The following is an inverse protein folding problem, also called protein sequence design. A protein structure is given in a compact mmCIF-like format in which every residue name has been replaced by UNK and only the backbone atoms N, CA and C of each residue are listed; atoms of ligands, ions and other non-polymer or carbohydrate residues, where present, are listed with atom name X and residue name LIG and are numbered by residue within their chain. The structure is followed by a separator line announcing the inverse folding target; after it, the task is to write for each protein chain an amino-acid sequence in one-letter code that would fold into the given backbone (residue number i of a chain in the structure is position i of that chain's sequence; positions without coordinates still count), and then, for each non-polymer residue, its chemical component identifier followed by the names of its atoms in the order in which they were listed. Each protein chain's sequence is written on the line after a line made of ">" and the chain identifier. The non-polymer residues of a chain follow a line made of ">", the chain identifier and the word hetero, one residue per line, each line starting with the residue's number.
data_IF_928204204788
#
_entry.id   IF_928204204788
#
_cell.length_a   1.000
_cell.length_b   1.000
_cell.length_c   1.000
_cell.angle_alpha   90.00
_cell.angle_beta   90.00
_cell.angle_gamma   90.00
#
_symmetry.space_group_name_H-M   'P 1'
#
loop_
_entity.id
_entity.type
_entity.pdbx_description
1 polymer ?
#
# COMPACT_ATOMS: atom_id res chain seq x y z
N UNK A 1 5.11 15.94 -3.90
CA UNK A 1 5.77 15.15 -3.14
C UNK A 1 5.44 13.22 -3.66
N UNK A 2 5.93 12.38 -4.12
CA UNK A 2 4.73 11.46 -5.07
C UNK A 2 5.16 10.24 -3.89
N UNK A 3 4.04 9.47 -3.38
CA UNK A 3 4.13 8.59 -2.96
C UNK A 3 3.50 7.14 -3.63
N UNK A 4 4.67 6.10 -3.98
CA UNK A 4 3.68 5.07 -4.62
C UNK A 4 3.43 4.15 -3.29
N UNK A 5 2.36 3.54 -3.58
CA UNK A 5 1.93 2.83 -2.51
C UNK A 5 1.53 1.56 -3.35
N UNK A 6 1.89 0.53 -3.20
CA UNK A 6 2.24 -0.80 -3.77
C UNK A 6 1.48 -2.30 -2.31
N UNK A 7 0.43 -2.91 -2.95
CA UNK A 7 -0.38 -3.88 -2.16
C UNK A 7 0.91 -4.95 -2.29
N UNK A 8 1.04 -5.76 -1.40
CA UNK A 8 2.03 -6.76 -1.56
C UNK A 8 1.38 -8.11 -2.54
N UNK A 9 1.64 -8.92 -3.42
CA UNK A 9 1.23 -9.85 -4.46
C UNK A 9 0.22 -10.80 -3.96
N UNK A 10 0.12 -11.39 -4.70
CA UNK A 10 -1.05 -12.75 -4.06
C UNK A 10 -0.56 -13.49 -3.05
N UNK A 11 -1.00 -13.52 -1.89
CA UNK A 11 -0.59 -14.78 -0.97
C UNK A 11 -1.26 -15.94 -0.73
N UNK A 12 -0.24 -16.76 -0.07
CA UNK A 12 -1.25 -18.32 0.05
C UNK A 12 -2.33 -17.82 0.78
N UNK A 13 -2.24 -16.91 1.51
CA UNK A 13 -3.78 -16.77 2.59
C UNK A 13 -4.80 -16.01 1.58
N UNK A 14 -4.39 -15.26 0.75
CA UNK A 14 -5.74 -14.80 -0.50
C UNK A 14 -5.65 -16.10 -1.36
N UNK A 15 -4.95 -16.85 -1.69
CA UNK A 15 -5.53 -18.27 -2.51
C UNK A 15 -6.57 -19.12 -1.85
N UNK A 16 -6.41 -19.13 -0.35
CA UNK A 16 -7.21 -19.88 0.29
C UNK A 16 -8.25 -18.68 1.31
N UNK A 17 -8.86 -17.89 0.75
CA UNK A 17 -9.48 -16.56 1.25
C UNK A 17 -9.59 -16.87 3.18
N UNK A 18 -8.21 -16.41 3.16
CA UNK A 18 -8.21 -16.47 4.71
C UNK A 18 -7.86 -14.98 5.34
N UNK A 19 -8.21 -14.96 6.23
CA UNK A 19 -7.89 -13.36 6.62
C UNK A 19 -6.42 -13.62 7.60
N UNK A 20 -5.44 -13.21 6.87
CA UNK A 20 -4.18 -13.48 7.66
C UNK A 20 -3.36 -12.40 8.70
N UNK A 21 -3.62 -11.41 8.60
CA UNK A 21 -3.58 -9.93 9.66
C UNK A 21 -2.17 -10.44 9.72
N UNK A 22 -1.45 -10.09 10.71
CA UNK A 22 -0.02 -10.12 10.98
C UNK A 22 0.32 -11.65 11.08
N UNK A 23 -0.32 -12.52 10.46
CA UNK A 23 0.33 -13.94 10.95
C UNK A 23 1.50 -14.18 10.15
N UNK A 24 2.82 -14.68 10.82
CA UNK A 24 4.09 -14.83 10.13
C UNK A 24 3.92 -16.27 9.38
N UNK A 25 4.85 -16.12 8.05
CA UNK A 25 5.39 -17.53 7.29
C UNK A 25 4.52 -17.30 6.70
N UNK A 26 3.79 -17.11 6.23
CA UNK A 26 2.81 -16.46 4.95
C UNK A 26 3.14 -15.77 3.48
N UNK A 27 3.91 -17.14 3.03
CA UNK A 27 3.85 -17.10 1.63
C UNK A 27 3.04 -16.38 -0.02
N UNK A 28 3.75 -15.44 -0.67
CA UNK A 28 3.62 -15.62 -2.08
C UNK A 28 2.80 -16.77 -2.23
N UNK A 29 1.87 -16.96 -3.12
CA UNK A 29 1.36 -18.10 -3.89
C UNK A 29 2.27 -18.09 -5.16
N UNK A 30 2.11 -19.13 -6.36
CA UNK A 30 2.54 -19.34 -7.67
C UNK A 30 2.13 -18.01 -8.45
N UNK A 31 0.80 -17.58 -8.38
CA UNK A 31 0.16 -16.44 -8.94
C UNK A 31 0.92 -14.74 -8.27
N UNK A 32 0.80 -14.95 -7.39
CA UNK A 32 1.76 -13.83 -6.64
C UNK A 32 3.27 -13.89 -6.97
N UNK A 33 4.05 -14.65 -6.70
CA UNK A 33 5.27 -14.63 -7.57
C UNK A 33 5.29 -13.67 -8.86
N UNK A 34 3.95 -14.31 -10.11
CA UNK A 34 4.19 -13.91 -11.35
C UNK A 34 4.27 -12.67 -11.20
N UNK A 35 3.21 -12.16 -10.47
CA UNK A 35 2.81 -10.49 -9.83
C UNK A 35 4.32 -9.52 -9.42
N UNK A 36 4.93 -10.69 -8.42
CA UNK A 36 6.12 -10.05 -7.60
C UNK A 36 7.38 -9.91 -9.41
N UNK A 37 6.80 -11.03 -10.04
CA UNK A 37 8.30 -10.50 -11.40
C UNK A 37 7.49 -9.51 -13.06
N UNK A 38 6.36 -9.41 -12.56
CA UNK A 38 5.99 -8.51 -13.53
C UNK A 38 5.90 -6.87 -12.82
N UNK A 39 6.10 -6.49 -11.45
CA UNK A 39 6.68 -5.78 -10.90
C UNK A 39 7.71 -5.25 -11.44
N UNK A 40 9.00 -5.65 -11.82
CA UNK A 40 10.20 -5.55 -12.32
C UNK A 40 10.06 -4.75 -13.58
N UNK A 41 8.99 -5.62 -14.53
CA UNK A 41 8.80 -4.89 -15.57
C UNK A 41 7.76 -3.03 -15.59
N UNK A 42 7.06 -3.47 -14.72
CA UNK A 42 5.98 -2.25 -14.69
C UNK A 42 6.62 -1.22 -14.11
N UNK A 43 7.63 -1.09 -13.14
CA UNK A 43 7.91 -0.18 -12.25
C UNK A 43 9.34 0.13 -12.85
N UNK A 44 9.82 -0.76 -13.81
CA UNK A 44 10.76 0.07 -14.50
C UNK A 44 12.20 0.83 -13.00
N UNK A 45 12.88 1.31 -14.07
CA UNK A 45 14.23 1.86 -13.45
C UNK A 45 13.83 3.10 -12.99
N UNK A 46 13.04 3.75 -12.18
CA UNK A 46 11.76 4.46 -11.52
C UNK A 46 12.83 4.82 -10.23
N UNK A 47 13.00 6.62 -11.05
CA UNK A 47 13.64 7.47 -9.29
C UNK A 47 12.90 7.19 -8.47
N UNK A 48 13.64 6.65 -7.33
CA UNK A 48 13.47 6.79 -5.76
C UNK A 48 14.02 7.20 -4.84
N UNK A 49 13.54 8.03 -4.16
CA UNK A 49 13.81 8.63 -2.83
C UNK A 49 14.37 7.47 -1.42
N UNK A 50 13.16 6.72 -1.32
CA UNK A 50 13.34 5.47 -0.23
C UNK A 50 12.07 4.67 -0.50
N UNK A 51 12.80 3.36 -0.08
CA UNK A 51 11.65 2.04 -0.07
C UNK A 51 11.26 1.85 1.43
N UNK A 52 10.03 1.70 1.56
CA UNK A 52 9.91 1.77 2.91
C UNK A 52 8.86 0.36 3.02
N UNK A 53 9.05 -0.69 3.20
CA UNK A 53 8.10 -2.49 3.47
C UNK A 53 7.94 -2.39 4.70
N UNK A 54 6.33 -2.90 4.73
CA UNK A 54 6.30 -3.66 5.97
C UNK A 54 6.75 -5.10 6.23
N UNK A 55 7.37 -5.07 7.68
CA UNK A 55 7.90 -6.09 7.96
C UNK A 55 7.51 -7.70 7.48
N UNK A 56 6.28 -7.76 7.11
CA UNK A 56 5.75 -9.38 6.53
C UNK A 56 6.15 -9.50 5.30
N UNK A 57 6.41 -10.89 5.45
CA UNK A 57 6.93 -11.60 4.13
C UNK A 57 6.83 -11.60 3.11
N UNK A 58 5.73 -11.50 3.08
CA UNK A 58 5.02 -11.32 1.26
C UNK A 58 5.04 -9.64 1.17
N UNK A 59 5.49 -9.26 2.07
CA UNK A 59 5.55 -7.44 1.22
C UNK A 59 7.04 -7.09 1.03
N UNK A 60 7.94 -8.38 1.62
CA UNK A 60 9.51 -8.25 1.21
C UNK A 60 9.48 -8.90 -0.05
N UNK A 61 8.94 -10.14 0.34
CA UNK A 61 8.78 -10.91 -1.60
C UNK A 61 8.25 -10.35 -2.60
N UNK A 62 7.18 -9.56 -2.27
CA UNK A 62 6.48 -8.51 -3.41
C UNK A 62 7.69 -7.62 -4.13
N UNK A 63 8.39 -7.21 -3.47
CA UNK A 63 8.83 -6.00 -4.09
C UNK A 63 10.69 -6.86 -4.11
N UNK A 64 10.80 -7.77 -3.80
CA UNK A 64 12.18 -8.10 -3.82
C UNK A 64 12.74 -7.98 -5.10
N UNK A 65 12.37 -8.40 -6.17
CA UNK A 65 12.72 -8.56 -7.71
C UNK A 65 13.21 -7.41 -8.08
N UNK A 66 12.26 -6.58 -7.92
CA UNK A 66 12.17 -5.54 -8.29
C UNK A 66 13.20 -4.56 -7.62
N UNK A 67 13.46 -4.49 -6.13
CA UNK A 67 14.33 -3.98 -5.60
C UNK A 67 15.61 -4.61 -5.34
N UNK A 68 16.18 -5.72 -6.34
CA UNK A 68 17.13 -6.50 -6.58
C UNK A 68 17.75 -5.73 -8.19
N UNK A 69 17.17 -5.87 -9.22
CA UNK A 69 17.27 -5.04 -10.05
C UNK A 69 17.63 -3.36 -9.86
N UNK A 70 17.17 -3.04 -9.14
CA UNK A 70 17.55 -1.58 -9.66
C UNK A 70 18.47 -1.21 -8.26
N UNK A 71 18.60 -2.24 -7.12
CA UNK A 71 19.65 -1.86 -6.44
C UNK A 71 21.19 -2.04 -6.94
N UNK A 72 21.36 -2.72 -8.08
CA UNK A 72 22.60 -2.66 -8.62
C UNK A 72 23.05 -0.81 -8.73
N UNK A 73 24.19 -0.88 -9.38
CA UNK A 73 25.36 0.55 -9.08
C UNK A 73 24.46 1.72 -9.86
N UNK A 74 23.69 1.89 -10.13
CA UNK A 74 22.26 3.26 -10.33
C UNK A 74 22.09 3.63 -9.29
N UNK A 75 21.98 3.40 -8.11
CA UNK A 75 21.14 4.05 -7.06
C UNK A 75 21.95 3.81 -5.76
N UNK A 76 23.39 4.16 -5.79
CA UNK A 76 23.84 3.51 -4.09
C UNK A 76 23.26 4.35 -2.99
N UNK A 77 22.19 5.28 -3.17
CA UNK A 77 22.11 6.13 -1.95
C UNK A 77 20.43 5.79 -1.38
N UNK A 78 19.82 4.35 -1.86
CA UNK A 78 18.40 4.18 -1.90
C UNK A 78 18.53 2.93 -0.96
N UNK A 79 18.21 3.31 0.82
CA UNK A 79 18.06 2.36 1.42
C UNK A 79 16.54 1.72 2.02
N UNK A 80 16.50 0.80 1.78
CA UNK A 80 15.57 -0.39 2.08
C UNK A 80 14.93 -0.21 3.29
N UNK A 81 13.90 0.22 4.07
CA UNK A 81 13.42 0.76 4.95
C UNK A 81 12.42 -0.46 5.40
N UNK A 82 12.72 -1.34 6.50
CA UNK A 82 11.26 -1.97 7.53
C UNK A 82 10.38 -1.20 8.38
N UNK A 83 9.43 -1.04 7.68
CA UNK A 83 8.41 0.23 8.62
C UNK A 83 7.00 -0.65 9.29
N UNK A 84 7.01 -0.59 10.50
CA UNK A 84 6.34 -1.41 11.41
C UNK A 84 4.94 -0.66 11.28
N UNK A 85 4.99 0.39 10.72
CA UNK A 85 4.06 1.24 11.16
C UNK A 85 3.06 1.46 9.46
N UNK A 86 4.01 0.33 8.56
CA UNK A 86 3.09 -0.84 7.44
C UNK A 86 2.61 -1.37 7.21
N UNK A 87 2.47 -1.79 8.88
CA UNK A 87 2.40 -3.77 9.05
C UNK A 87 0.44 -3.68 8.59
N UNK A 88 0.18 -5.11 8.49
CA UNK A 88 -1.33 -5.26 8.36
C UNK A 88 -1.88 -4.98 9.16
N UNK A 89 -3.30 -4.71 9.25
CA UNK A 89 -4.03 -4.97 10.64
C UNK A 89 -3.93 -6.10 11.24
N UNK A 90 -3.60 -5.56 12.43
CA UNK A 90 -4.07 -6.84 13.53
C UNK A 90 -5.42 -6.89 14.07
N UNK A 91 -6.09 -8.20 13.03
CA UNK A 91 -7.71 -8.63 13.12
C UNK A 91 -7.66 -9.88 14.38
N UNK A 92 -6.76 -9.79 15.11
CA UNK A 92 -6.45 -10.33 16.76
C UNK A 92 -7.39 -12.51 16.14
N UNK A 93 -8.14 -12.02 17.18
CA UNK A 93 -9.31 -13.44 16.65
C UNK A 93 -9.66 -14.08 15.53
N UNK A 94 -9.35 -12.87 14.81
CA UNK A 94 -10.33 -13.04 13.27
C UNK A 94 -9.02 -13.27 12.55
N UNK A 95 -7.79 -12.85 12.59
CA UNK A 95 -6.58 -13.77 11.96
C UNK A 95 -6.60 -15.56 12.09
N UNK A 96 -6.09 -15.79 10.57
CA UNK A 96 -6.11 -17.05 10.07
C UNK A 96 -7.62 -17.91 9.78
N UNK A 97 -8.46 -17.31 10.35
CA UNK A 97 -9.82 -17.60 9.47
C UNK A 97 -10.81 -16.92 8.40
N UNK A 98 -11.60 -18.24 7.89
CA UNK A 98 -11.76 -17.88 6.43
C UNK A 98 -12.57 -17.18 6.50
N UNK A 99 -12.62 -16.00 5.60
CA UNK A 99 -13.42 -14.78 5.00
C UNK A 99 -15.11 -15.05 4.91
N UNK A 100 -14.87 -16.24 4.25
CA UNK A 100 -16.70 -16.80 4.45
C UNK A 100 -17.76 -16.92 5.41
N UNK A 101 -16.52 -17.00 6.62
CA UNK A 101 -16.87 -17.98 8.02
C UNK A 101 -17.35 -15.60 8.82
N UNK A 102 -16.18 -15.13 8.55
CA UNK A 102 -15.95 -14.16 9.18
C UNK A 102 -17.17 -13.24 8.46
N UNK A 103 -17.44 -13.08 7.74
CA UNK A 103 -18.53 -12.43 6.71
C UNK A 103 -19.76 -12.79 7.72
N UNK A 104 -20.28 -13.35 8.58
CA UNK A 104 -21.20 -13.89 9.14
C UNK A 104 -21.11 -13.32 10.05
N UNK A 105 -20.55 -12.78 11.18
CA UNK A 105 -20.11 -11.99 12.44
C UNK A 105 -21.09 -10.95 12.26
N UNK A 106 -21.32 -10.42 13.52
CA UNK A 106 -22.13 -9.33 13.50
C UNK A 106 -21.03 -8.16 13.26
N UNK A 107 -19.63 -7.94 13.65
CA UNK A 107 -19.05 -7.67 13.55
C UNK A 107 -18.27 -6.75 11.77
N UNK A 108 -18.56 -8.01 11.25
CA UNK A 108 -18.74 -7.64 9.91
C UNK A 108 -19.36 -6.74 9.55
N UNK A 109 -20.52 -6.16 9.86
CA UNK A 109 -21.44 -5.35 9.50
C UNK A 109 -20.56 -3.89 9.87
N UNK A 110 -19.80 -3.61 10.91
CA UNK A 110 -18.88 -2.88 11.62
C UNK A 110 -17.71 -2.19 10.37
N UNK A 111 -17.15 -3.97 9.82
CA UNK A 111 -15.90 -3.40 8.93
C UNK A 111 -16.69 -3.21 7.66
N UNK A 112 -17.75 -3.22 7.64
CA UNK A 112 -18.11 -3.10 6.19
C UNK A 112 -18.51 -1.40 5.82
N UNK A 113 -19.64 -1.12 7.03
CA UNK A 113 -20.08 0.40 7.41
C UNK A 113 -20.23 1.39 8.37
N UNK A 114 -19.73 0.98 9.37
CA UNK A 114 -18.48 2.12 10.30
C UNK A 114 -17.27 1.59 10.45
N UNK A 115 -16.32 1.30 9.93
CA UNK A 115 -14.98 1.07 9.55
C UNK A 115 -14.19 1.75 10.94
N UNK A 116 -14.70 3.39 10.98
CA UNK A 116 -13.93 3.75 12.30
C UNK A 116 -14.28 3.50 13.16
N UNK A 117 -15.58 2.42 13.71
CA UNK A 117 -15.72 2.16 14.97
C UNK A 117 -14.99 0.88 15.40
N UNK A 118 -14.60 0.10 14.00
CA UNK A 118 -13.97 -1.20 14.27
C UNK A 118 -12.42 -1.34 15.41
N UNK A 119 -12.99 -2.25 16.29
CA UNK A 119 -12.01 -2.87 17.23
C UNK A 119 -12.24 -4.48 17.01
N UNK A 120 -11.19 -5.14 16.15
CA UNK A 120 -10.61 -6.46 16.44
C UNK A 120 -10.54 -7.02 17.72
N UNK A 121 -11.39 -8.18 18.24
CA UNK A 121 -11.28 -8.81 19.50
C UNK A 121 -9.34 -9.21 19.81
N UNK A 122 -9.22 -8.99 20.68
CA UNK A 122 -7.31 -8.90 20.94
C UNK A 122 -6.77 -8.38 19.96
N UNK A 123 -7.06 -7.50 19.13
CA UNK A 123 -6.58 -6.56 17.54
C UNK A 123 -6.53 -5.38 17.53
N UNK A 124 -6.34 -4.90 17.12
CA UNK A 124 -6.74 -3.54 16.60
C UNK A 124 -7.95 -2.74 16.17
N UNK A 125 -7.76 -1.39 15.93
CA UNK A 125 -8.57 -0.41 15.89
C UNK A 125 -8.19 -0.47 14.46
N UNK A 126 -9.37 -0.19 13.24
CA UNK A 126 -8.98 0.55 11.45
C UNK A 126 -8.51 2.25 11.73
N UNK A 127 -8.89 2.83 12.95
CA UNK A 127 -8.65 4.45 12.72
C UNK A 127 -7.13 3.90 13.44
N UNK A 128 -6.53 3.35 14.28
CA UNK A 128 -5.54 3.59 14.97
C UNK A 128 -4.26 3.25 13.81
N UNK A 129 -5.03 2.39 12.67
CA UNK A 129 -4.39 1.93 11.41
C UNK A 129 -4.10 2.95 10.90
N UNK A 130 -4.91 3.37 10.28
CA UNK A 130 -5.10 4.69 9.50
C UNK A 130 -3.92 5.63 10.12
N UNK A 131 -3.87 6.03 11.59
CA UNK A 131 -2.99 6.75 12.57
C UNK A 131 -1.44 6.38 11.99
N UNK A 132 -1.26 4.86 11.98
CA UNK A 132 0.16 4.52 12.21
C UNK A 132 0.63 4.55 10.76
N UNK A 133 0.48 4.61 9.72
CA UNK A 133 0.28 4.52 7.81
C UNK A 133 0.45 6.23 7.65
N UNK A 134 -0.14 7.00 8.13
CA UNK A 134 -0.73 8.07 8.02
C UNK A 134 1.37 8.71 8.56
N UNK A 135 1.72 8.14 9.76
CA UNK A 135 2.67 8.80 10.27
C UNK A 135 3.73 8.74 9.57
N UNK A 136 4.11 7.57 8.76
CA UNK A 136 5.25 6.73 7.55
C UNK A 136 5.18 8.35 6.35
N UNK A 137 3.80 8.43 6.34
CA UNK A 137 3.42 9.25 4.97
C UNK A 137 4.20 10.93 5.46
N UNK A 138 3.74 11.23 6.89
CA UNK A 138 3.79 12.33 7.39
C UNK A 138 5.76 12.74 7.90
N UNK A 139 6.43 11.58 8.37
CA UNK A 139 7.89 11.20 7.99
C UNK A 139 8.37 10.91 7.09
N UNK A 140 7.94 10.92 5.84
CA UNK A 140 8.70 10.97 4.14
C UNK A 140 8.54 12.39 3.53
N UNK A 141 7.13 13.13 4.28
CA UNK A 141 7.33 14.39 3.64
C UNK A 141 7.94 15.29 4.55
N UNK A 142 8.57 15.27 5.67
CA UNK A 142 9.34 16.11 6.47
C UNK A 142 10.43 16.13 5.80
N UNK A 143 10.97 14.96 5.13
CA UNK A 143 12.29 15.05 4.86
C UNK A 143 12.90 15.87 2.85
N UNK A 144 13.40 16.27 2.73
CA UNK A 144 14.20 16.77 1.63
C UNK A 144 14.10 16.04 0.39
N UNK A 145 14.13 16.01 -0.73
CA UNK A 145 15.05 15.13 -1.45
C UNK A 145 13.85 15.47 -2.92
N UNK A 146 14.90 14.45 -3.98
CA UNK A 146 14.07 14.31 -5.41
C UNK A 146 13.68 12.53 -5.26
N UNK A 147 12.65 12.63 -6.17
CA UNK A 147 12.46 11.18 -6.19
C UNK A 147 10.89 10.91 -5.53
N UNK A 148 10.56 9.59 -5.90
CA UNK A 148 9.44 9.18 -5.13
C UNK A 148 9.74 8.30 -3.86
N UNK A 149 9.31 8.08 -2.74
CA UNK A 149 8.91 7.34 -1.76
C UNK A 149 8.46 6.20 -2.28
N UNK A 150 8.64 5.18 -2.20
CA UNK A 150 7.85 3.74 -2.16
C UNK A 150 7.52 2.62 -0.68
N UNK A 151 6.22 2.63 -0.88
CA UNK A 151 6.01 2.02 0.42
C UNK A 151 5.01 0.51 0.05
N UNK A 152 5.24 0.06 0.70
CA UNK A 152 4.58 -1.72 0.12
C UNK A 152 4.14 -2.06 1.78
N UNK A 153 2.79 -2.39 1.35
CA UNK A 153 1.81 -2.23 2.43
C UNK A 153 0.58 -3.49 2.33
N UNK A 154 -0.45 -3.42 2.79
CA UNK A 154 -1.41 -4.35 2.73
C UNK A 154 -2.76 -3.45 2.19
N UNK A 155 -3.77 -4.12 1.77
CA UNK A 155 -4.76 -3.61 1.26
C UNK A 155 -5.60 -2.35 1.92
N UNK A 156 -6.21 -3.00 3.31
CA UNK A 156 -6.58 -1.97 4.09
C UNK A 156 -6.18 -0.82 4.95
N UNK A 157 -4.59 -1.06 4.98
CA UNK A 157 -3.73 0.01 5.39
C UNK A 157 -3.54 0.74 4.23
N UNK A 158 -3.15 0.37 2.75
CA UNK A 158 -3.29 1.31 1.59
C UNK A 158 -4.90 2.19 1.35
N UNK A 159 -5.78 1.59 1.70
CA UNK A 159 -7.41 1.88 1.14
C UNK A 159 -7.11 3.41 2.67
N UNK A 160 -6.40 3.39 3.70
CA UNK A 160 -6.80 4.01 4.47
C UNK A 160 -5.69 5.30 4.43
N UNK A 161 -4.53 5.14 3.62
CA UNK A 161 -3.95 5.89 3.62
C UNK A 161 -4.43 7.23 2.04
N UNK A 162 -5.49 6.25 1.22
CA UNK A 162 -5.89 6.80 0.29
C UNK A 162 -6.95 7.50 0.76
N UNK A 163 -8.12 6.97 1.60
CA UNK A 163 -9.34 7.81 1.94
C UNK A 163 -8.74 8.97 2.73
N UNK A 164 -7.67 9.39 3.47
CA UNK A 164 -7.04 10.42 4.00
C UNK A 164 -6.30 11.20 3.07
N UNK A 165 -6.20 10.89 2.12
CA UNK A 165 -5.80 11.57 0.94
C UNK A 165 -6.85 12.63 0.25
N UNK A 166 -7.74 11.33 0.26
CA UNK A 166 -8.81 12.05 -0.49
C UNK A 166 -9.84 13.28 0.22
N UNK A 167 -9.73 13.00 1.71
CA UNK A 167 -10.08 13.65 2.77
C UNK A 167 -11.45 12.81 3.18
N UNK A 168 -11.33 11.77 2.87
CA UNK A 168 -12.65 10.82 2.48
C UNK A 168 -12.94 10.19 4.45
N UNK A 169 -14.08 10.41 5.01
CA UNK A 169 -14.19 9.78 5.80
C UNK A 169 -13.47 7.91 5.94
N UNK A 170 -13.19 7.57 7.45
CA UNK A 170 -12.79 6.29 7.44
C UNK A 170 -13.78 5.26 7.24
N UNK A 171 -15.11 5.84 7.35
CA UNK A 171 -16.02 4.93 7.18
C UNK A 171 -16.27 4.13 5.51
N UNK A 172 -16.03 5.14 4.80
CA UNK A 172 -16.26 5.04 3.35
C UNK A 172 -15.09 4.49 2.45
N UNK A 173 -14.25 4.27 3.29
CA UNK A 173 -12.44 3.23 2.86
C UNK A 173 -13.01 1.83 1.81
N UNK A 174 -14.12 1.51 2.20
CA UNK A 174 -14.52 0.27 1.75
C UNK A 174 -14.97 0.30 -0.33
N UNK A 175 -14.96 1.53 -0.19
CA UNK A 175 -15.27 2.00 -2.07
C UNK A 175 -14.02 2.23 -2.77
N UNK A 176 -13.16 2.15 -1.71
CA UNK A 176 -11.82 1.92 -2.16
C UNK A 176 -10.82 0.25 -2.66
N UNK A 177 -10.62 0.12 -4.24
CA UNK A 177 -10.51 -1.03 -4.18
C UNK A 177 -8.74 -0.79 -4.36
N UNK A 178 -8.20 -2.17 -3.58
CA UNK A 178 -6.74 -1.95 -3.77
C UNK A 178 -6.38 -3.92 -3.94
N UNK A 179 -6.04 -3.83 -5.29
CA UNK A 179 -5.85 -5.75 -5.44
C UNK A 179 -4.52 -5.94 -5.37
N UNK A 180 -4.01 -7.18 -4.79
CA UNK A 180 -2.60 -7.71 -5.05
C UNK A 180 -2.01 -7.33 -6.19
N UNK A 181 0.13 -6.87 -5.68
CA UNK A 181 0.56 -6.23 -6.61
C UNK A 181 -0.03 -4.93 -7.18
N UNK A 182 -0.91 -4.20 -7.12
CA UNK A 182 -1.39 -3.07 -7.41
C UNK A 182 -0.85 -1.97 -7.14
N UNK A 183 -0.94 -0.87 -7.71
CA UNK A 183 0.50 0.68 -7.86
C UNK A 183 -0.43 2.00 -7.36
N UNK A 184 -0.73 2.11 -6.73
CA UNK A 184 -1.42 3.58 -6.32
C UNK A 184 -0.53 4.62 -6.63
N UNK A 185 -0.69 5.61 -6.89
CA UNK A 185 0.33 7.07 -6.77
C UNK A 185 -0.32 8.06 -6.14
N UNK A 186 -0.43 8.69 -5.12
CA UNK A 186 -0.16 9.96 -4.34
C UNK A 186 0.28 11.29 -4.50
N UNK A 187 0.14 12.13 -4.55
CA UNK A 187 0.95 13.21 -4.83
C UNK A 187 0.54 14.47 -4.04
N UNK A 188 1.34 15.14 -2.85
CA UNK A 188 1.44 15.88 -1.90
C UNK A 188 2.40 17.33 -2.15
N UNK A 189 2.29 17.35 -3.51
CA UNK A 189 3.54 18.30 -3.76
C UNK A 189 2.28 20.16 -3.67
N UNK A 190 0.65 19.71 -3.59
CA UNK A 190 -0.21 21.07 -3.26
C UNK A 190 -0.35 21.21 -1.97
N UNK A 191 -1.14 21.95 -1.14
CA UNK A 191 -2.01 22.17 0.45
C UNK A 191 -2.60 20.73 0.23
N UNK A 192 -3.29 20.35 -0.62
CA UNK A 192 -4.04 18.96 -0.74
C UNK A 192 -3.72 17.69 -1.59
N UNK A 193 -3.38 16.82 -0.65
CA UNK A 193 -3.15 15.62 -1.57
C UNK A 193 -3.80 15.33 -2.92
N UNK A 194 -3.46 15.01 -4.01
CA UNK A 194 -3.67 14.23 -5.03
C UNK A 194 -4.04 12.50 -5.36
N UNK A 195 -4.62 11.84 -5.76
CA UNK A 195 -4.52 10.76 -5.97
C UNK A 195 -4.56 10.95 -7.85
N UNK A 196 -2.92 10.65 -8.05
CA UNK A 196 -2.62 10.39 -9.40
C UNK A 196 -3.08 9.14 -10.20
N UNK A 197 -3.01 7.99 -9.34
CA UNK A 197 -3.40 6.82 -10.11
C UNK A 197 -3.84 6.01 -9.01
N UNK A 198 -5.15 5.10 -9.13
CA UNK A 198 -5.19 3.92 -7.93
C UNK A 198 -5.52 2.41 -8.83
N UNK A 199 -4.91 1.59 -7.52
CA UNK A 199 -5.18 0.49 -8.14
C UNK A 199 -4.82 -0.25 -9.55
N UNK A 200 -3.75 0.31 -10.10
CA UNK A 200 -3.00 -0.18 -11.41
C UNK A 200 -2.36 -1.46 -11.25
N UNK A 201 -2.66 -2.01 -12.00
CA UNK A 201 -2.43 -3.55 -12.12
C UNK A 201 -1.93 -4.02 -13.32
N UNK A 202 -1.84 -3.46 -13.80
CA UNK A 202 -1.61 -3.93 -16.08
C UNK A 202 -0.30 -2.75 -16.27
N UNK A 203 -0.37 -1.46 -16.00
CA UNK A 203 0.30 -0.50 -17.01
C UNK A 203 2.01 -0.38 -16.55
N UNK A 204 2.67 -0.43 -17.77
CA UNK A 204 3.55 0.19 -17.57
C UNK A 204 4.02 1.44 -16.92
N UNK A 205 4.40 1.58 -15.40
CA UNK A 205 4.56 2.88 -15.04
C UNK A 205 5.63 3.54 -15.39
N UNK A 206 6.96 3.36 -16.09
CA UNK A 206 8.20 3.55 -15.39
C UNK A 206 8.31 5.31 -16.09
N UNK A 207 7.92 5.49 -17.16
CA UNK A 207 7.56 6.52 -18.00
C UNK A 207 6.58 7.87 -17.45
N UNK A 208 5.45 7.27 -16.71
CA UNK A 208 4.76 7.99 -15.83
C UNK A 208 5.73 8.81 -14.65
N UNK A 209 6.35 7.75 -13.45
CA UNK A 209 6.72 7.73 -12.31
C UNK A 209 7.99 8.87 -12.47
N UNK A 210 8.45 8.70 -14.05
CA UNK A 210 10.12 9.11 -13.91
C UNK A 210 9.31 10.72 -15.23
N UNK A 211 8.22 10.85 -15.03
CA UNK A 211 7.76 12.21 -15.50
C UNK A 211 8.08 13.20 -14.71
N UNK A 212 8.41 14.65 -15.25
CA UNK A 212 8.54 15.70 -14.59
C UNK A 212 7.55 16.14 -13.68
N UNK A 213 7.32 16.35 -12.70
CA UNK A 213 6.45 16.96 -12.09
C UNK A 213 6.01 18.31 -12.46
N UNK A 214 4.28 17.83 -13.00
CA UNK A 214 3.67 18.89 -13.24
C UNK A 214 3.42 19.91 -12.64
N UNK A 215 4.13 21.27 -12.55
CA UNK A 215 4.06 22.57 -11.67
C UNK A 215 2.62 22.98 -12.15
N UNK A 216 1.73 23.18 -13.57
CA UNK A 216 1.15 23.56 -14.01
C UNK A 216 -0.24 22.55 -14.76
N UNK A 217 -1.65 22.55 -14.04
CA UNK A 217 -2.64 21.62 -14.65
C UNK A 217 -3.23 22.57 -15.78
N UNK A 218 -2.30 22.32 -17.56
CA UNK A 218 -2.86 23.11 -18.14
C UNK A 218 -3.71 22.59 -18.94
N UNK A 219 -4.61 21.83 -18.20
CA UNK A 219 -6.06 21.62 -19.51
C UNK A 219 -7.31 20.71 -18.12
N UNK A 220 -7.84 21.82 -18.10
CA UNK A 220 -9.08 21.17 -17.08
C UNK A 220 -9.40 21.62 -15.33
N UNK A 221 -10.11 22.64 -15.04
CA UNK A 221 -10.07 23.46 -13.84
C UNK A 221 -9.69 21.82 -13.05
N UNK A 222 -9.28 22.34 -11.56
CA UNK A 222 -8.99 21.97 -10.46
C UNK A 222 -7.22 22.38 -9.66
N UNK A 223 -7.39 23.16 -8.88
CA UNK A 223 -6.32 23.73 -8.32
C UNK A 223 -5.32 22.84 -7.52
#
# INVERSE_FOLDING_TARGET
>A
MQIVLIRHAHSQANAQGILSGQLPGIALSPRGIDQSERLVTRLGAIKIRSLHVSPLQRCRESISPWWEKIGSPTNPKVSLTEDENLIEVDYGQWSGKKLSQLSRKSGWKTVQSTPSAMYFPSGEGLAAVQERAMRSVHQVLAKKGRGSDVFVSHGDVIKSIVASALSMHLDDFQRIVIDPASVTVLDFSSDKPRVLLLNDSRSDLESFLNAPFRARNLTGGGA
#
